data_IF_866609272624
#
_entry.id   IF_866609272624
#
_cell.length_a   1.000
_cell.length_b   1.000
_cell.length_c   1.000
_cell.angle_alpha   90.00
_cell.angle_beta   90.00
_cell.angle_gamma   90.00
#
_symmetry.space_group_name_H-M   'P 1'
#
loop_
_entity.id
_entity.type
_entity.pdbx_description
1 polymer ?
#
# COMPACT_ATOMS: atom_id res chain seq x y z
N UNK A 1 18.19 4.75 15.68
CA UNK A 1 18.69 3.70 15.52
C UNK A 1 17.87 2.53 14.68
N UNK A 2 16.12 2.47 15.52
CA UNK A 2 15.24 1.45 15.22
C UNK A 2 14.61 1.85 13.69
N UNK A 3 14.22 3.49 13.47
CA UNK A 3 13.30 3.42 12.19
C UNK A 3 13.39 2.57 11.02
N UNK A 4 15.50 2.52 10.62
CA UNK A 4 15.14 1.03 9.89
C UNK A 4 14.81 -0.28 9.75
N UNK A 5 14.15 -0.55 10.78
CA UNK A 5 13.70 -1.75 11.02
C UNK A 5 12.19 -2.10 10.61
N UNK A 6 11.46 -1.11 11.36
CA UNK A 6 9.69 -0.71 10.94
C UNK A 6 9.83 -0.73 9.35
N UNK A 7 10.54 -0.01 8.52
CA UNK A 7 10.13 0.10 7.17
C UNK A 7 10.84 -1.33 6.38
N UNK A 8 11.39 -2.17 6.67
CA UNK A 8 11.43 -3.62 6.71
C UNK A 8 9.92 -4.47 6.50
N UNK A 9 9.89 -4.13 8.19
CA UNK A 9 8.41 -4.70 8.25
C UNK A 9 7.17 -4.37 7.51
N UNK A 10 6.91 -2.90 7.66
CA UNK A 10 5.88 -2.19 6.57
C UNK A 10 5.89 -3.06 5.57
N UNK A 11 6.99 -3.04 4.86
CA UNK A 11 7.16 -3.68 3.25
C UNK A 11 6.16 -4.93 3.15
N UNK A 12 7.37 -5.89 4.34
CA UNK A 12 6.56 -7.09 4.02
C UNK A 12 5.26 -7.74 4.67
N UNK A 13 4.24 -6.72 5.44
CA UNK A 13 3.22 -6.49 5.82
C UNK A 13 2.00 -5.86 4.74
N UNK A 14 3.00 -5.00 4.07
CA UNK A 14 2.05 -4.72 2.47
C UNK A 14 1.98 -4.99 1.92
N UNK A 15 3.19 -6.03 1.40
CA UNK A 15 2.84 -7.09 0.39
C UNK A 15 2.37 -7.93 0.75
N UNK A 16 2.01 -8.83 1.96
CA UNK A 16 1.59 -9.96 2.37
C UNK A 16 0.10 -9.50 1.90
N UNK A 17 -0.30 -8.38 3.17
CA UNK A 17 -1.67 -7.62 3.14
C UNK A 17 -2.56 -7.45 1.62
N UNK A 18 -1.49 -7.19 0.45
CA UNK A 18 -1.83 -6.85 -0.63
C UNK A 18 -2.05 -8.36 -1.42
N UNK A 19 -1.34 -9.62 -1.01
CA UNK A 19 -1.41 -10.44 -1.74
C UNK A 19 -3.01 -11.14 -1.20
N UNK A 20 -3.17 -11.43 0.44
CA UNK A 20 -4.27 -11.84 0.65
C UNK A 20 -5.66 -11.02 0.37
N UNK A 21 -5.62 -9.32 0.23
CA UNK A 21 -6.39 -8.81 -0.30
C UNK A 21 -6.82 -9.15 -2.01
N UNK A 22 -5.51 -9.31 -3.12
CA UNK A 22 -5.85 -10.02 -3.88
C UNK A 22 -6.42 -11.18 -4.30
N UNK A 23 -6.18 -12.46 -3.37
CA UNK A 23 -6.74 -13.59 -2.79
C UNK A 23 -8.03 -13.61 -2.82
N UNK A 24 -8.48 -13.26 -1.75
CA UNK A 24 -10.04 -13.12 -0.92
C UNK A 24 -11.11 -12.23 -2.03
N UNK A 25 -10.31 -11.40 -2.79
CA UNK A 25 -11.43 -10.38 -3.35
C UNK A 25 -11.21 -10.47 -4.67
N UNK A 26 -10.15 -10.49 -5.53
CA UNK A 26 -10.07 -10.35 -6.68
C UNK A 26 -10.25 -11.44 -7.74
N UNK A 27 -9.47 -12.50 -6.68
CA UNK A 27 -8.91 -13.85 -8.12
C UNK A 27 -10.40 -14.67 -7.18
N UNK A 28 -11.04 -14.03 -6.47
CA UNK A 28 -12.16 -14.97 -6.09
C UNK A 28 -11.79 -16.74 -6.30
N UNK A 29 -10.65 -16.85 -5.46
CA UNK A 29 -10.54 -18.43 -5.24
C UNK A 29 -10.99 -19.36 -4.93
N UNK A 30 -12.09 -20.50 -5.12
CA UNK A 30 -12.46 -20.77 -4.45
C UNK A 30 -12.18 -21.62 -3.30
N UNK A 31 -11.78 -21.23 -2.31
CA UNK A 31 -11.23 -21.75 -0.74
C UNK A 31 -12.32 -22.30 0.08
N UNK A 32 -13.70 -22.88 -0.03
CA UNK A 32 -14.50 -22.86 0.82
C UNK A 32 -14.47 -23.32 1.82
N UNK A 33 -13.10 -24.41 1.57
CA UNK A 33 -13.13 -25.23 2.86
C UNK A 33 -11.84 -24.77 3.54
N UNK A 34 -11.76 -23.67 3.65
CA UNK A 34 -10.61 -22.49 4.56
C UNK A 34 -10.73 -21.28 4.71
N UNK A 35 -12.10 -21.14 4.22
CA UNK A 35 -11.79 -19.70 4.31
C UNK A 35 -12.45 -18.29 5.63
N UNK A 36 -12.81 -19.37 6.74
CA UNK A 36 -12.64 -18.66 7.67
C UNK A 36 -11.08 -18.58 8.18
N UNK A 37 -9.99 -19.65 7.78
CA UNK A 37 -8.18 -19.36 8.13
C UNK A 37 -7.71 -17.88 7.39
N UNK A 38 -8.47 -17.75 5.89
CA UNK A 38 -7.98 -16.79 5.23
C UNK A 38 -8.32 -15.51 5.82
N UNK A 39 -9.66 -15.51 6.10
CA UNK A 39 -10.14 -14.25 6.55
C UNK A 39 -9.26 -13.55 8.36
N UNK A 40 -9.13 -14.81 8.62
CA UNK A 40 -8.45 -14.85 10.25
C UNK A 40 -6.59 -14.04 10.10
N UNK A 41 -6.10 -15.00 9.06
CA UNK A 41 -4.63 -14.42 8.48
C UNK A 41 -4.81 -12.73 8.02
N UNK A 42 -6.00 -12.90 7.36
CA UNK A 42 -6.05 -11.22 7.14
C UNK A 42 -6.14 -10.07 7.85
N UNK A 43 -6.99 -10.59 8.82
CA UNK A 43 -7.04 -9.84 9.73
C UNK A 43 -5.81 -9.92 10.62
N UNK A 44 -5.23 -10.42 11.02
CA UNK A 44 -3.48 -10.32 11.79
C UNK A 44 -3.10 -9.46 11.17
N UNK A 45 -2.82 -9.73 9.46
CA UNK A 45 -1.61 -8.98 8.73
C UNK A 45 -2.17 -7.85 8.93
N UNK A 46 -3.48 -7.54 8.51
CA UNK A 46 -4.04 -5.73 8.30
C UNK A 46 -3.85 -5.23 9.70
N UNK A 47 -4.15 -5.90 10.38
CA UNK A 47 -4.16 -5.14 11.66
C UNK A 47 -2.90 -4.91 11.92
N UNK A 48 -1.91 -5.67 11.97
CA UNK A 48 -0.25 -5.28 12.17
C UNK A 48 0.18 -4.22 10.95
N UNK A 49 -0.18 -4.52 10.37
CA UNK A 49 -0.15 -3.37 9.11
C UNK A 49 -0.01 -2.37 9.41
N UNK A 50 -1.65 -1.72 10.46
CA UNK A 50 -2.18 -0.83 10.76
C UNK A 50 -1.26 -0.50 12.03
N UNK A 51 -0.60 -1.21 12.81
CA UNK A 51 -0.16 -0.95 13.97
C UNK A 51 1.39 -0.34 14.02
N UNK A 52 2.04 -1.00 13.29
CA UNK A 52 3.38 -0.67 13.05
C UNK A 52 3.96 0.82 12.85
N UNK A 53 3.03 1.52 12.03
CA UNK A 53 2.89 2.80 11.66
C UNK A 53 2.43 3.67 11.10
N UNK A 54 1.83 4.67 11.58
CA UNK A 54 0.59 5.58 11.02
C UNK A 54 0.59 5.66 8.98
N UNK A 55 1.90 5.32 8.64
CA UNK A 55 2.04 4.93 7.32
C UNK A 55 0.95 4.18 6.83
N UNK A 56 1.09 2.94 7.44
CA UNK A 56 0.19 1.28 7.77
C UNK A 56 -1.23 2.08 7.44
N UNK A 57 -1.42 2.64 7.69
CA UNK A 57 -3.17 2.85 7.98
C UNK A 57 -3.38 3.16 6.41
N UNK A 58 -2.49 4.09 5.76
CA UNK A 58 -2.76 4.84 4.11
C UNK A 58 -2.53 3.38 3.51
N UNK A 59 -1.44 2.82 3.42
CA UNK A 59 -1.30 1.62 2.68
C UNK A 59 -2.86 0.39 3.00
N UNK A 60 -3.07 0.32 3.73
CA UNK A 60 -4.11 -0.60 4.26
C UNK A 60 -5.28 0.36 3.41
N UNK A 61 -5.90 1.45 3.45
CA UNK A 61 -6.47 2.09 3.10
C UNK A 61 -6.37 2.17 0.99
N UNK A 62 -5.12 2.24 0.73
CA UNK A 62 -4.78 1.30 -0.63
C UNK A 62 -5.45 0.46 -1.45
N UNK A 63 -5.05 -0.31 -0.29
CA UNK A 63 -5.86 -1.80 -0.56
C UNK A 63 -7.28 -2.13 -0.87
N UNK A 64 -7.75 -1.62 0.39
CA UNK A 64 -9.05 -1.43 0.42
C UNK A 64 -10.10 -0.39 -1.14
N UNK A 65 -9.68 0.27 -1.47
CA UNK A 65 -9.87 1.76 -2.17
C UNK A 65 -9.53 1.15 -3.84
N UNK A 66 -8.37 0.48 -3.85
CA UNK A 66 -8.05 -0.70 -5.03
C UNK A 66 -9.29 -1.67 -5.22
N UNK A 67 -9.34 -2.39 -3.81
CA UNK A 67 -10.01 -3.88 -4.45
C UNK A 67 -11.46 -3.14 -4.68
N UNK A 68 -12.12 -1.98 -4.34
CA UNK A 68 -13.40 -1.26 -4.31
C UNK A 68 -13.33 -1.08 -5.86
N UNK A 69 -12.30 -0.25 -6.13
CA UNK A 69 -12.69 -0.07 -7.60
C UNK A 69 -12.81 -0.69 -8.41
N UNK A 70 -11.85 -2.37 -8.57
CA UNK A 70 -11.43 -3.18 -9.70
C UNK A 70 -12.81 -3.98 -9.19
N UNK A 71 -13.76 -4.07 -8.06
CA UNK A 71 -14.87 -4.65 -8.20
C UNK A 71 -16.09 -3.73 -8.90
N UNK A 72 -16.01 -2.75 -9.13
CA UNK A 72 -16.94 -1.69 -9.40
C UNK A 72 -16.53 -1.95 -10.66
N UNK A 73 -15.41 -1.73 -11.27
CA UNK A 73 -15.56 -1.72 -12.84
C UNK A 73 -15.73 -3.22 -13.26
N UNK A 74 -15.41 -4.31 -12.75
CA UNK A 74 -16.15 -5.66 -12.43
C UNK A 74 -17.72 -5.76 -12.38
N UNK A 75 -18.82 -5.13 -12.60
CA UNK A 75 -19.78 -4.61 -12.09
C UNK A 75 -20.50 -5.79 -10.53
N UNK A 76 -19.34 -6.23 -9.88
CA UNK A 76 -19.52 -7.27 -9.53
C UNK A 76 -19.20 -7.03 -7.51
N UNK A 77 -19.33 -5.77 -7.25
CA UNK A 77 -19.30 -5.15 -5.85
C UNK A 77 -20.22 -5.37 -5.28
N UNK A 78 -21.54 -5.97 -5.54
CA UNK A 78 -22.67 -6.37 -5.01
C UNK A 78 -22.26 -7.51 -4.42
N UNK A 79 -21.65 -8.36 -4.88
CA UNK A 79 -21.32 -10.04 -4.66
C UNK A 79 -20.31 -9.83 -3.72
N UNK A 80 -19.33 -9.06 -3.45
CA UNK A 80 -18.35 -8.95 -2.59
C UNK A 80 -18.17 -7.84 -1.66
N UNK A 81 -19.16 -6.68 -1.46
CA UNK A 81 -19.15 -6.15 -0.39
C UNK A 81 -19.02 -6.13 0.34
N UNK A 82 -19.72 -7.48 0.90
CA UNK A 82 -19.90 -8.09 2.61
C UNK A 82 -18.44 -8.66 2.99
N UNK A 83 -17.54 -8.93 1.85
CA UNK A 83 -16.11 -9.54 1.94
C UNK A 83 -15.33 -8.21 2.33
N UNK A 84 -15.27 -7.05 1.60
CA UNK A 84 -14.61 -6.09 2.24
C UNK A 84 -15.04 -5.70 3.60
N UNK A 85 -16.66 -5.76 4.04
CA UNK A 85 -17.27 -5.26 5.44
C UNK A 85 -16.20 -5.64 6.13
N UNK A 86 -16.23 -7.28 6.27
CA UNK A 86 -15.48 -7.98 7.19
C UNK A 86 -14.63 -8.10 7.66
N UNK A 87 -13.24 -7.49 6.26
CA UNK A 87 -11.55 -7.46 6.05
C UNK A 87 -11.82 -5.83 7.25
N UNK A 88 -12.66 -5.11 6.74
CA UNK A 88 -12.57 -3.89 7.44
C UNK A 88 -12.80 -3.77 8.67
N UNK A 89 -13.09 -5.11 9.41
CA UNK A 89 -13.08 -5.04 10.84
C UNK A 89 -12.00 -4.49 11.37
N UNK A 90 -10.61 -4.77 10.66
CA UNK A 90 -8.82 -4.93 10.64
C UNK A 90 -8.32 -3.87 11.41
N UNK A 91 -9.13 -2.32 11.09
CA UNK A 91 -9.41 -1.13 11.24
C UNK A 91 -9.63 -1.05 12.80
N UNK A 92 -10.32 -1.81 13.37
CA UNK A 92 -11.26 -1.62 14.93
C UNK A 92 -9.87 -1.31 15.79
N UNK A 93 -8.56 -2.21 15.92
CA UNK A 93 -7.72 -1.90 16.72
C UNK A 93 -7.01 -0.94 17.00
N UNK A 94 -6.67 -0.43 15.35
CA UNK A 94 -5.68 1.27 15.89
C UNK A 94 -6.76 1.86 15.93
N UNK A 95 -8.13 2.20 15.36
CA UNK A 95 -9.20 3.44 15.54
C UNK A 95 -9.63 3.43 17.23
N UNK A 96 -9.21 2.35 18.24
CA UNK A 96 -9.28 1.97 19.55
C UNK A 96 -8.13 2.27 19.84
N UNK A 97 -6.86 2.03 19.73
CA UNK A 97 -5.78 2.71 20.09
C UNK A 97 -5.50 4.23 19.84
N UNK A 98 -6.26 4.40 18.83
CA UNK A 98 -6.13 6.34 18.48
C UNK A 98 -7.21 6.99 19.60
N UNK A 99 -8.25 5.85 19.74
CA UNK A 99 -9.71 7.04 21.01
C UNK A 99 -8.29 6.54 22.66
N UNK A 100 -8.27 5.24 22.82
CA UNK A 100 -7.69 5.66 23.93
C UNK A 100 -6.03 6.55 24.44
N UNK A 101 -5.48 6.53 23.08
CA UNK A 101 -4.54 7.93 23.08
C UNK A 101 -5.10 9.31 23.25
N UNK A 102 -5.72 9.57 22.76
CA UNK A 102 -6.72 11.02 22.85
C UNK A 102 -7.26 10.88 24.45
N UNK A 103 -7.92 9.90 24.58
CA UNK A 103 -8.39 9.94 26.49
C UNK A 103 -7.28 9.98 27.03
N UNK A 104 -6.13 9.91 27.04
CA UNK A 104 -4.96 9.81 28.14
C UNK A 104 -4.41 11.53 27.80
N UNK A 105 -5.01 12.41 26.41
CA UNK A 105 -4.02 13.38 26.19
C UNK A 105 -2.72 13.17 25.56
N UNK A 106 -2.32 12.12 25.24
CA UNK A 106 -1.26 11.20 24.79
C UNK A 106 -1.23 12.12 23.25
N UNK A 107 -0.89 13.10 23.04
CA UNK A 107 -0.11 13.97 21.77
C UNK A 107 0.02 13.12 20.70
N UNK A 108 -0.65 13.22 19.28
CA UNK A 108 -0.22 12.90 18.10
C UNK A 108 0.46 14.11 17.39
N UNK A 109 2.10 13.37 17.21
CA UNK A 109 2.41 13.90 15.96
C UNK A 109 1.48 13.71 14.79
N UNK A 110 0.67 14.91 14.62
CA UNK A 110 -0.74 14.64 13.37
C UNK A 110 0.23 15.14 12.05
N UNK A 111 1.04 14.63 11.01
CA UNK A 111 1.47 15.14 9.92
C UNK A 111 0.45 16.03 8.96
N UNK A 112 -0.81 15.75 9.59
CA UNK A 112 -1.75 16.67 8.62
C UNK A 112 -2.46 17.43 9.89
N UNK A 113 -1.71 19.04 9.58
CA UNK A 113 -2.17 19.88 10.42
C UNK A 113 -3.20 21.06 9.44
N UNK A 114 -3.59 22.29 10.48
CA UNK A 114 -3.59 23.11 9.88
C UNK A 114 -2.82 23.43 8.48
N UNK A 115 -1.37 23.73 8.80
CA UNK A 115 -0.29 24.36 8.26
C UNK A 115 -0.08 23.37 6.85
N UNK A 116 -0.64 22.39 7.08
CA UNK A 116 -0.75 21.23 5.78
C UNK A 116 -0.83 21.89 4.15
N UNK A 117 -2.02 22.76 4.45
CA UNK A 117 -2.67 23.19 2.61
C UNK A 117 -2.03 24.43 2.87
N UNK A 118 -1.38 25.21 3.53
CA UNK A 118 -0.59 26.29 3.24
C UNK A 118 1.27 26.01 2.47
N UNK A 119 1.68 24.58 2.90
CA UNK A 119 2.23 24.16 2.15
C UNK A 119 2.32 23.44 1.20
N UNK A 120 0.80 22.94 0.75
CA UNK A 120 0.92 22.27 -0.38
C UNK A 120 0.12 23.17 -1.60
N UNK A 121 -0.39 24.02 -1.48
CA UNK A 121 -1.10 25.12 -2.15
C UNK A 121 0.41 25.79 -3.06
N UNK A 122 1.07 26.42 -2.83
CA UNK A 122 2.21 26.70 -3.51
C UNK A 122 3.24 25.75 -4.19
N UNK A 123 3.09 24.76 -4.04
CA UNK A 123 3.98 23.61 -4.50
C UNK A 123 3.33 22.72 -5.10
N UNK A 124 2.16 23.15 -5.51
CA UNK A 124 1.10 22.20 -6.43
C UNK A 124 1.90 23.23 -8.24
N UNK A 125 1.75 24.94 -7.72
CA UNK A 125 1.99 25.38 -9.24
C UNK A 125 3.23 24.94 -9.34
N UNK A 126 4.40 24.66 -9.11
CA UNK A 126 5.93 24.46 -9.36
C UNK A 126 6.42 22.95 -9.90
N UNK A 127 6.07 23.20 -11.18
CA UNK A 127 6.87 21.85 -11.71
C UNK A 127 7.93 21.01 -11.84
N UNK A 128 8.84 22.22 -10.95
CA UNK A 128 9.77 21.46 -10.55
C UNK A 128 10.02 20.54 -9.27
N UNK A 129 8.99 20.72 -8.54
CA UNK A 129 8.71 20.41 -7.41
C UNK A 129 8.29 18.79 -7.37
N UNK A 130 7.42 18.36 -8.92
CA UNK A 130 7.19 16.91 -9.63
C UNK A 130 7.96 16.24 -9.82
N UNK A 131 9.18 17.00 -10.88
CA UNK A 131 10.53 16.57 -11.26
C UNK A 131 11.30 15.85 -10.23
N UNK A 132 11.59 16.67 -9.22
CA UNK A 132 12.26 16.33 -7.69
C UNK A 132 11.79 14.87 -7.36
N UNK A 133 10.81 15.22 -6.88
CA UNK A 133 9.81 14.11 -6.23
C UNK A 133 9.80 12.99 -6.93
N UNK A 134 9.72 12.91 -9.00
CA UNK A 134 9.79 11.81 -9.56
C UNK A 134 11.19 11.55 -9.49
N UNK A 135 12.29 12.38 -9.52
CA UNK A 135 13.55 11.66 -9.38
C UNK A 135 13.94 10.80 -8.45
N UNK A 136 13.46 11.61 -7.35
CA UNK A 136 14.31 10.45 -6.28
C UNK A 136 13.15 9.45 -5.61
N UNK A 137 11.87 9.09 -6.57
CA UNK A 137 10.90 7.62 -6.14
C UNK A 137 11.19 7.19 -7.33
N UNK A 138 10.94 7.69 -9.02
CA UNK A 138 11.16 6.48 -9.63
C UNK A 138 12.71 6.40 -10.24
N UNK A 139 13.56 7.45 -9.84
CA UNK A 139 15.37 6.60 -10.52
C UNK A 139 16.11 5.62 -9.38
N UNK A 140 15.34 5.39 -8.20
CA UNK A 140 15.99 4.08 -6.93
C UNK A 140 16.52 2.94 -7.65
N UNK A 141 17.72 2.84 -7.91
CA UNK A 141 18.27 1.76 -8.59
C UNK A 141 17.24 0.37 -7.92
N UNK A 142 17.40 0.38 -6.92
CA UNK A 142 16.23 -1.19 -6.13
C UNK A 142 15.11 -1.11 -6.84
N UNK A 143 14.64 0.08 -7.32
CA UNK A 143 12.79 -0.08 -7.19
C UNK A 143 12.99 -0.12 -8.65
N UNK A 144 14.09 0.09 -9.74
CA UNK A 144 14.14 0.09 -11.05
C UNK A 144 14.38 -1.83 -11.53
N UNK A 145 15.30 -2.45 -10.58
CA UNK A 145 15.44 -3.43 -10.74
C UNK A 145 14.44 -4.79 -10.81
N UNK A 146 13.05 -4.28 -9.12
CA UNK A 146 12.26 -4.83 -8.77
C UNK A 146 11.26 -4.73 -9.58
N UNK A 147 11.24 -3.49 -10.54
CA UNK A 147 9.90 -3.15 -11.36
C UNK A 147 10.44 -3.90 -12.75
N UNK A 148 11.52 -3.91 -13.08
CA UNK A 148 11.87 -5.38 -14.77
C UNK A 148 11.79 -6.14 -14.23
N UNK A 149 12.36 -6.65 -12.64
CA UNK A 149 11.49 -7.99 -12.31
C UNK A 149 10.10 -8.70 -12.75
N UNK A 150 9.56 -7.67 -11.75
CA UNK A 150 8.10 -7.78 -11.99
C UNK A 150 7.15 -8.03 -13.20
N UNK A 151 8.33 -6.88 -14.62
CA UNK A 151 7.39 -7.02 -15.72
C UNK A 151 7.82 -8.05 -16.65
N UNK A 152 9.47 -8.44 -16.45
CA UNK A 152 9.95 -9.68 -16.89
C UNK A 152 8.89 -11.12 -16.36
N UNK A 153 8.58 -10.98 -15.25
CA UNK A 153 7.64 -12.01 -14.63
C UNK A 153 5.84 -11.93 -15.68
N UNK A 154 5.25 -10.94 -15.44
CA UNK A 154 4.84 -10.62 -16.47
C UNK A 154 4.60 -11.33 -18.21
N UNK A 155 5.74 -10.32 -18.75
CA UNK A 155 6.40 -10.82 -19.85
C UNK A 155 6.37 -12.54 -20.09
N UNK A 156 6.75 -13.19 -19.07
CA UNK A 156 6.67 -15.16 -19.12
C UNK A 156 5.16 -15.46 -18.81
N UNK A 157 4.61 -14.62 -17.90
CA UNK A 157 3.32 -15.10 -17.62
C UNK A 157 1.90 -13.94 -17.40
N UNK A 158 1.56 -13.75 -18.46
CA UNK A 158 0.32 -12.77 -18.69
C UNK A 158 -0.61 -13.44 -17.56
N UNK A 159 -0.94 -12.08 -16.53
CA UNK A 159 -2.13 -12.23 -15.61
C UNK A 159 -2.50 -10.81 -15.91
N UNK A 160 -3.66 -10.92 -16.34
CA UNK A 160 -4.37 -9.70 -16.77
C UNK A 160 -4.61 -9.09 -15.06
N UNK A 161 -5.72 -9.50 -14.58
CA UNK A 161 -6.14 -9.50 -13.12
C UNK A 161 -4.91 -8.84 -11.92
N UNK A 162 -4.08 -9.90 -11.97
CA UNK A 162 -3.03 -9.69 -11.14
C UNK A 162 -1.77 -8.32 -11.52
N UNK A 163 -2.14 -8.24 -12.39
CA UNK A 163 -1.43 -6.76 -13.45
C UNK A 163 -1.98 -5.51 -13.10
N UNK A 164 -3.04 -5.40 -13.32
CA UNK A 164 -3.92 -4.53 -13.39
C UNK A 164 -4.33 -4.21 -11.56
N UNK A 165 -4.40 -5.34 -10.73
CA UNK A 165 -4.74 -4.96 -9.19
C UNK A 165 -3.21 -4.25 -8.63
N UNK A 166 -1.87 -4.96 -9.10
CA UNK A 166 -0.51 -3.81 -8.52
C UNK A 166 -0.41 -2.78 -9.31
N UNK A 167 -0.92 -2.65 -10.48
CA UNK A 167 -0.64 -1.51 -11.12
C UNK A 167 -1.45 -0.56 -10.71
N UNK A 168 -2.46 -0.52 -9.98
CA UNK A 168 -4.01 0.90 -9.29
C UNK A 168 -2.91 0.68 -8.46
N UNK A 169 -2.67 -0.29 -7.97
CA UNK A 169 -1.98 -0.01 -5.82
C UNK A 169 -0.88 0.59 -6.32
N UNK A 170 0.07 0.37 -6.83
CA UNK A 170 1.10 1.48 -7.56
C UNK A 170 0.90 2.80 -7.54
N UNK A 171 -0.02 2.85 -8.93
CA UNK A 171 -0.56 4.27 -9.20
C UNK A 171 -0.77 4.90 -7.66
N UNK A 172 -1.69 4.30 -6.82
CA UNK A 172 -2.28 5.27 -5.64
C UNK A 172 -0.94 5.35 -4.92
N UNK A 173 -0.42 4.54 -4.36
CA UNK A 173 0.81 4.68 -3.65
C UNK A 173 1.46 5.90 -3.87
N UNK A 174 1.69 6.62 -5.23
CA UNK A 174 2.89 7.20 -5.75
C UNK A 174 1.72 8.60 -5.64
N UNK A 175 0.47 8.31 -5.70
CA UNK A 175 -0.24 9.80 -5.86
C UNK A 175 -0.10 10.38 -4.06
N UNK A 176 -0.37 8.98 -3.29
CA UNK A 176 -0.37 9.88 -1.84
C UNK A 176 1.21 10.23 -1.31
N UNK A 177 2.30 9.06 -1.81
CA UNK A 177 3.57 9.77 -1.94
C UNK A 177 4.23 11.63 -2.13
N UNK A 178 3.36 11.90 -3.66
CA UNK A 178 3.63 13.06 -3.78
C UNK A 178 2.07 13.84 -2.87
N UNK A 179 1.51 13.87 -2.48
CA UNK A 179 0.46 14.33 -1.57
C UNK A 179 1.64 14.76 -0.24
N UNK A 180 2.09 13.62 0.49
CA UNK A 180 2.50 13.56 1.17
C UNK A 180 3.93 14.68 1.32
N UNK A 181 4.69 14.64 0.07
CA UNK A 181 6.05 15.48 0.32
C UNK A 181 5.76 16.43 -0.21
N UNK A 182 4.74 16.95 -1.33
CA UNK A 182 4.02 18.23 -1.65
C UNK A 182 3.33 19.12 -0.37
N UNK A 183 3.11 18.64 1.07
CA UNK A 183 2.49 18.74 1.72
C UNK A 183 2.82 19.38 3.18
N UNK A 184 4.58 18.58 3.01
CA UNK A 184 5.49 18.49 4.24
C UNK A 184 5.81 20.30 4.64
N UNK A 185 5.91 20.32 5.66
CA UNK A 185 6.18 21.83 6.10
C UNK A 185 8.25 21.89 5.67
N UNK A 186 8.64 20.51 5.96
CA UNK A 186 10.07 20.73 5.50
C UNK A 186 10.51 21.05 4.43
N UNK A 187 11.45 21.21 4.31
CA UNK A 187 12.63 21.60 2.94
C UNK A 187 12.22 20.53 1.99
N UNK A 188 11.74 20.32 0.77
CA UNK A 188 11.48 19.35 0.30
C UNK A 188 13.17 18.46 -0.69
N UNK A 189 13.46 19.05 -0.45
CA UNK A 189 14.93 18.29 -1.26
C UNK A 189 15.92 17.04 -0.18
N UNK A 190 15.52 18.36 0.83
CA UNK A 190 16.25 17.63 2.41
C UNK A 190 15.34 16.44 2.69
N UNK A 191 14.38 16.20 2.86
CA UNK A 191 12.68 15.20 3.37
C UNK A 191 13.16 14.07 2.02
N UNK A 192 13.03 14.71 0.79
CA UNK A 192 13.36 13.64 -0.26
C UNK A 192 14.64 12.36 0.02
N UNK A 193 15.94 13.48 -0.17
CA UNK A 193 17.09 12.67 0.29
C UNK A 193 17.29 11.85 1.73
N UNK A 194 16.37 12.54 2.77
CA UNK A 194 16.82 11.22 4.12
C UNK A 194 15.16 10.09 3.73
N UNK A 195 14.28 10.48 3.06
CA UNK A 195 13.27 9.68 3.56
C UNK A 195 12.72 8.47 2.21
N UNK A 196 12.74 9.00 0.74
CA UNK A 196 12.78 8.85 -0.21
C UNK A 196 13.03 7.07 -0.64
N UNK A 197 13.97 7.03 0.00
CA UNK A 197 14.77 5.27 -0.73
C UNK A 197 14.12 4.46 0.67
N UNK A 198 13.87 4.82 1.64
CA UNK A 198 13.01 4.20 2.94
C UNK A 198 11.29 3.61 2.44
N UNK A 199 10.71 4.57 1.65
CA UNK A 199 9.14 4.50 1.21
C UNK A 199 9.14 4.15 -0.10
N UNK A 200 10.12 4.17 -0.67
CA UNK A 200 10.72 2.94 -2.11
C UNK A 200 11.03 1.73 -1.79
N UNK A 201 11.33 1.58 -0.97
CA UNK A 201 12.21 -0.18 -0.30
C UNK A 201 10.06 -0.66 -0.21
N UNK A 202 9.41 -0.28 0.07
CA UNK A 202 8.27 -1.13 0.28
C UNK A 202 7.15 -0.81 -1.03
N UNK A 203 7.88 -0.27 -2.10
CA UNK A 203 7.43 -0.51 -3.42
C UNK A 203 7.80 -1.55 -4.30
N UNK A 204 9.47 -1.91 -4.00
CA UNK A 204 10.66 -2.84 -4.63
C UNK A 204 10.23 -3.57 -4.27
N UNK A 205 9.88 -4.12 -3.10
CA UNK A 205 9.60 -5.51 -2.16
C UNK A 205 8.04 -6.09 -2.97
N UNK A 206 7.21 -5.06 -2.56
CA UNK A 206 5.99 -5.17 -3.62
C UNK A 206 5.86 -5.97 -5.17
N UNK A 207 6.77 -5.04 -5.75
CA UNK A 207 7.16 -5.07 -7.68
C UNK A 207 7.81 -7.27 -7.21
N UNK A 208 8.84 -7.40 -5.85
CA UNK A 208 9.80 -7.84 -6.36
C UNK A 208 8.83 -9.42 -5.85
N UNK A 209 7.73 -9.67 -5.00
CA UNK A 209 6.49 -10.46 -4.75
C UNK A 209 6.04 -11.02 -5.36
N UNK A 210 5.27 -9.60 -6.05
CA UNK A 210 4.34 -10.18 -6.86
C UNK A 210 4.87 -10.31 -8.08
N UNK A 211 6.12 -10.51 -8.72
CA UNK A 211 6.45 -10.97 -9.53
C UNK A 211 7.09 -12.79 -9.49
N UNK A 212 7.63 -12.95 -8.12
CA UNK A 212 7.76 -14.38 -7.63
C UNK A 212 6.54 -14.93 -8.04
N UNK A 213 5.15 -14.09 -6.91
CA UNK A 213 3.85 -14.70 -7.23
C UNK A 213 3.48 -15.56 -8.55
N UNK A 214 3.68 -14.26 -9.56
CA UNK A 214 3.23 -14.79 -10.69
C UNK A 214 4.02 -15.44 -11.04
N UNK A 215 5.44 -16.04 -11.23
CA UNK A 215 5.91 -17.01 -11.79
C UNK A 215 5.59 -18.36 -11.36
N UNK A 216 5.33 -18.68 -9.52
CA UNK A 216 4.99 -19.60 -9.34
C UNK A 216 3.51 -19.83 -8.97
N UNK A 217 2.76 -19.24 -9.10
CA UNK A 217 0.97 -19.69 -9.32
C UNK A 217 0.74 -20.37 -10.60
N UNK A 218 1.04 -21.67 -9.85
CA UNK A 218 0.89 -22.42 -11.26
C UNK A 218 -0.96 -22.73 -11.29
N UNK A 219 -1.36 -22.31 -12.85
CA UNK A 219 -3.43 -22.48 -12.49
C UNK A 219 -3.65 -23.75 -12.36
N UNK A 220 -3.74 -24.42 -10.96
CA UNK A 220 -4.11 -26.01 -11.02
C UNK A 220 -5.33 -26.29 -12.26
N UNK A 221 -5.22 -26.76 -12.96
CA UNK A 221 -6.42 -26.46 -13.96
C UNK A 221 -7.21 -28.23 -13.11
N UNK A 222 -8.15 -28.27 -12.42
CA UNK A 222 -8.73 -29.65 -12.44
C UNK A 222 -9.87 -29.36 -13.43
#
# INVERSE_FOLDING_TARGET
LFNGWADGLVAIYFGSSALLMYIIIIADTDFYKKKLFFYLIAFCFFTSLTLIKNEGIALLLILFVTAFLMKLYKKELRKDISKLFYLSISFLPIILWKFFCYSKGIGYNDYINESTLFYLLPRLDDLENYKIISYFLLLNEKFIIALLFFLISFWVKWNKELFSFIFLVFIMYILILFFIFLSTPYDLYWQLDSTAARVVKTLSFLFAFFGLYNLSYQKIRY
#
